data_IF_894379977426
#
_entry.id   IF_894379977426
#
_cell.length_a   1.000
_cell.length_b   1.000
_cell.length_c   1.000
_cell.angle_alpha   90.00
_cell.angle_beta   90.00
_cell.angle_gamma   90.00
#
_symmetry.space_group_name_H-M   'P 1'
#
loop_
_entity.id
_entity.type
_entity.pdbx_description
1 polymer ?
#
# COMPACT_ATOMS: atom_id res chain seq x y z
N UNK A 1 -8.07 -14.77 -4.40
CA UNK A 1 -8.00 -13.31 -3.49
C UNK A 1 -8.88 -12.78 -3.36
N UNK A 2 -8.77 -12.14 -2.13
CA UNK A 2 -10.17 -11.28 -1.81
C UNK A 2 -10.11 -9.96 -1.87
N UNK A 3 -11.17 -9.50 -2.80
CA UNK A 3 -11.34 -7.98 -2.79
C UNK A 3 -11.67 -7.28 -1.37
N UNK A 4 -11.23 -6.20 -1.26
CA UNK A 4 -10.78 -5.35 -0.06
C UNK A 4 -11.06 -4.00 -0.59
N UNK A 5 -10.76 -3.07 0.37
CA UNK A 5 -11.43 -1.76 0.15
C UNK A 5 -9.81 -0.68 1.44
N UNK A 6 -9.50 -0.17 0.45
CA UNK A 6 -8.51 1.16 0.86
C UNK A 6 -9.16 1.56 1.66
N UNK A 7 -8.69 1.96 2.91
CA UNK A 7 -9.24 3.01 4.33
C UNK A 7 -8.93 3.87 4.44
N UNK A 8 -7.39 3.61 4.54
CA UNK A 8 -6.14 4.78 4.77
C UNK A 8 -5.06 4.88 3.55
N UNK A 9 -4.54 5.89 3.21
CA UNK A 9 -3.26 5.49 3.04
C UNK A 9 -2.35 6.62 3.70
N UNK A 10 -1.42 5.86 3.65
CA UNK A 10 0.07 6.33 4.46
C UNK A 10 1.58 6.69 4.41
N UNK A 11 1.34 7.06 3.07
CA UNK A 11 2.37 7.24 2.03
C UNK A 11 2.05 8.29 1.07
N UNK A 12 2.98 8.72 0.28
CA UNK A 12 2.82 9.56 -0.74
C UNK A 12 3.95 9.48 -1.95
N UNK A 13 3.25 9.43 -3.16
CA UNK A 13 4.22 9.68 -4.41
C UNK A 13 5.87 10.23 -4.11
N UNK A 14 6.70 9.79 -3.85
CA UNK A 14 8.05 10.38 -3.67
C UNK A 14 8.51 10.17 -2.09
N UNK A 15 7.78 9.40 -1.06
CA UNK A 15 8.13 9.23 0.15
C UNK A 15 9.26 8.50 0.05
N UNK A 16 10.23 8.27 1.17
CA UNK A 16 10.89 7.69 1.45
C UNK A 16 10.39 6.82 2.65
N UNK A 17 10.21 4.98 2.49
CA UNK A 17 10.04 4.50 3.41
C UNK A 17 10.95 3.55 4.08
N UNK A 18 11.14 2.83 4.91
CA UNK A 18 11.66 2.10 5.78
C UNK A 18 11.09 0.64 5.62
N UNK A 19 12.06 -0.67 5.68
CA UNK A 19 11.39 -1.99 5.96
C UNK A 19 10.54 -1.89 6.85
N UNK A 20 9.32 -2.46 6.79
CA UNK A 20 8.60 -2.89 8.16
C UNK A 20 7.79 -1.07 7.80
N UNK A 21 7.71 0.12 7.29
CA UNK A 21 6.55 1.11 7.39
C UNK A 21 5.57 0.58 7.05
N UNK A 22 4.39 1.09 7.27
CA UNK A 22 2.71 1.10 6.85
C UNK A 22 2.95 1.86 5.64
N UNK A 23 2.23 1.04 4.50
CA UNK A 23 1.95 2.15 3.01
C UNK A 23 0.62 2.58 3.20
N UNK A 24 -0.32 1.51 3.31
CA UNK A 24 -1.76 1.68 3.43
C UNK A 24 -2.66 0.79 4.03
N UNK A 25 -3.95 0.96 4.59
CA UNK A 25 -4.45 0.04 4.70
C UNK A 25 -5.75 -0.72 4.18
N UNK A 26 -5.91 -1.95 4.38
CA UNK A 26 -7.15 -2.25 3.15
C UNK A 26 -8.09 -3.19 4.16
N UNK A 27 -9.21 -2.78 4.24
CA UNK A 27 -10.45 -3.62 5.33
C UNK A 27 -10.93 -4.36 4.36
N UNK A 28 -10.73 -5.64 4.68
CA UNK A 28 -11.34 -7.00 3.61
C UNK A 28 -12.01 -8.36 4.95
N UNK A 29 -13.36 -8.37 4.84
CA UNK A 29 -14.02 -9.41 5.57
C UNK A 29 -13.98 -8.66 6.75
N UNK A 30 -14.49 -7.36 7.35
CA UNK A 30 -14.48 -7.17 8.45
C UNK A 30 -13.26 -6.83 9.46
N UNK A 31 -11.89 -6.84 8.81
CA UNK A 31 -10.75 -6.99 9.43
C UNK A 31 -10.10 -5.59 8.64
N UNK A 32 -9.45 -5.26 8.86
CA UNK A 32 -8.00 -3.94 8.67
C UNK A 32 -6.71 -4.61 8.57
N UNK A 33 -6.34 -4.83 7.44
CA UNK A 33 -4.72 -5.04 7.32
C UNK A 33 -3.89 -3.66 6.60
N UNK A 34 -3.01 -3.98 8.08
CA UNK A 34 -1.79 -3.08 7.30
C UNK A 34 -0.94 -3.72 6.13
N UNK A 35 -0.73 -2.87 5.27
CA UNK A 35 0.67 -3.16 4.30
C UNK A 35 1.81 -2.52 4.40
N UNK A 36 2.66 -3.44 4.73
CA UNK A 36 3.48 -2.11 5.25
C UNK A 36 5.00 -2.81 3.64
N UNK A 37 5.89 -1.97 4.10
CA UNK A 37 7.18 -2.08 2.89
C UNK A 37 7.86 -2.91 3.39
N UNK A 38 7.88 -3.97 2.39
CA UNK A 38 9.23 -5.21 2.21
C UNK A 38 10.41 -5.02 2.33
N UNK A 39 11.23 -3.61 2.41
CA UNK A 39 12.31 -3.41 2.26
C UNK A 39 12.49 -1.60 2.10
N UNK A 40 13.44 -0.66 2.10
CA UNK A 40 13.77 0.27 2.22
C UNK A 40 13.57 0.74 0.63
N UNK A 41 13.04 1.95 -0.07
CA UNK A 41 12.72 2.23 -1.02
C UNK A 41 12.27 3.45 -0.92
N UNK A 42 11.46 4.34 -2.12
CA UNK A 42 11.02 5.60 -2.15
C UNK A 42 9.71 4.86 -3.11
N UNK A 43 8.14 5.71 -2.64
CA UNK A 43 7.64 5.54 -3.40
C UNK A 43 7.44 6.10 -4.97
N UNK A 44 7.09 5.24 -5.65
CA UNK A 44 7.39 5.77 -7.26
C UNK A 44 6.21 5.55 -8.02
N UNK A 45 5.15 5.08 -7.34
CA UNK A 45 3.52 5.13 -7.55
C UNK A 45 2.49 4.48 -6.49
N UNK A 46 1.50 5.21 -6.64
CA UNK A 46 0.53 4.61 -5.87
C UNK A 46 -0.82 4.74 -6.76
N UNK A 47 -1.38 3.05 -7.10
CA UNK A 47 -2.13 3.00 -7.95
C UNK A 47 -3.28 3.08 -7.41
N UNK A 48 -3.90 3.22 -6.16
CA UNK A 48 -4.69 3.55 -5.60
C UNK A 48 -4.99 4.34 -4.71
N UNK A 49 -6.35 4.92 -4.95
CA UNK A 49 -7.02 6.03 -3.68
C UNK A 49 -7.68 5.34 -2.08
N UNK A 50 -8.08 6.34 -1.44
CA UNK A 50 -8.35 6.04 -0.26
C UNK A 50 -9.86 5.70 -0.69
N UNK A 51 -10.68 4.82 -0.19
CA UNK A 51 -12.39 4.39 -0.73
C UNK A 51 -12.40 3.43 -1.80
N UNK A 52 -11.22 3.25 -2.53
CA UNK A 52 -11.38 2.72 -3.80
C UNK A 52 -11.44 0.92 -3.20
N UNK A 53 -12.24 0.35 -4.30
CA UNK A 53 -12.02 -1.16 -3.87
C UNK A 53 -10.65 -1.84 -4.90
N UNK A 54 -10.37 -2.64 -3.82
CA UNK A 54 -9.06 -3.13 -4.69
C UNK A 54 -9.17 -4.85 -4.91
N UNK A 55 -8.70 -5.54 -5.49
CA UNK A 55 -8.50 -7.14 -5.83
C UNK A 55 -7.13 -7.50 -5.15
N UNK A 56 -6.97 -8.59 -5.20
CA UNK A 56 -5.83 -9.51 -4.89
C UNK A 56 -5.11 -9.76 -5.68
N UNK A 57 -4.15 -9.14 -6.12
CA UNK A 57 -2.72 -9.51 -7.48
C UNK A 57 -2.57 -7.91 -7.60
N UNK A 58 -3.11 -6.85 -7.71
CA UNK A 58 -3.89 -6.07 -7.84
C UNK A 58 -2.27 -4.91 -7.25
N UNK A 59 -1.65 -4.50 -8.79
CA UNK A 59 -1.05 -3.18 -8.02
C UNK A 59 -1.55 -2.08 -7.29
N UNK A 60 -1.31 -1.92 -6.00
CA UNK A 60 -1.23 -0.87 -4.82
C UNK A 60 -0.73 0.14 -4.93
N UNK A 61 1.05 -0.09 -4.79
CA UNK A 61 2.29 0.72 -4.51
C UNK A 61 3.24 0.31 -5.48
N UNK A 62 3.89 1.13 -5.81
CA UNK A 62 4.71 0.87 -6.78
C UNK A 62 6.31 1.31 -5.89
N UNK A 63 7.18 0.55 -5.34
CA UNK A 63 8.83 1.32 -4.97
C UNK A 63 9.61 1.08 -5.94
N UNK A 64 10.36 1.84 -5.70
CA UNK A 64 12.06 1.72 -6.09
C UNK A 64 12.97 1.59 -5.00
N UNK A 65 13.52 0.33 -5.09
CA UNK A 65 14.48 0.27 -4.21
C UNK A 65 15.66 1.20 -3.96
N UNK A 66 16.16 1.63 -3.00
CA UNK A 66 16.75 2.02 -2.75
C UNK A 66 18.57 1.44 -2.78
N UNK A 67 19.14 1.92 -3.15
CA UNK A 67 20.71 0.74 -3.54
C UNK A 67 21.76 1.83 -3.91
#
# INVERSE_FOLDING_TARGET
AMPGKVVKISCKVGDQVKAGQPLLVIEAMKMENELRSPGAGKVAEIAVREGQTVEGGQLLVGLTPQG
#
